data_IF_006475551970
#
_entry.id   IF_006475551970
#
_cell.length_a   1.000
_cell.length_b   1.000
_cell.length_c   1.000
_cell.angle_alpha   90.00
_cell.angle_beta   90.00
_cell.angle_gamma   90.00
#
_symmetry.space_group_name_H-M   'P 1'
#
loop_
_entity.id
_entity.type
_entity.pdbx_description
1 polymer ?
#
# COMPACT_ATOMS: atom_id res chain seq x y z
N UNK A 1 -2.93 -12.20 -3.77
CA UNK A 1 -2.12 -11.33 -2.64
C UNK A 1 -0.99 -11.20 -2.48
N UNK A 2 -0.33 -10.22 -2.24
CA UNK A 2 1.39 -9.74 -2.59
C UNK A 2 2.11 -10.73 -1.99
N UNK A 3 2.99 -11.12 -2.84
CA UNK A 3 4.51 -11.95 -2.52
C UNK A 3 5.01 -11.17 -1.91
N UNK A 4 5.38 -10.04 -2.52
CA UNK A 4 7.07 -9.20 -2.01
C UNK A 4 6.73 -8.80 -0.59
N UNK A 5 7.66 -8.95 0.35
CA UNK A 5 7.60 -7.97 1.46
C UNK A 5 8.43 -6.71 1.29
N UNK A 6 7.74 -5.53 1.45
CA UNK A 6 7.94 -4.05 1.21
C UNK A 6 8.98 -3.75 2.54
N UNK A 7 10.12 -3.14 1.58
CA UNK A 7 11.48 -3.16 2.92
C UNK A 7 10.46 -1.94 3.73
N UNK A 8 11.49 -1.75 5.22
CA UNK A 8 10.96 -0.85 6.08
C UNK A 8 10.91 0.17 5.98
N UNK A 9 11.79 0.96 5.11
CA UNK A 9 12.11 2.44 4.55
C UNK A 9 10.97 2.51 3.91
N UNK A 10 10.73 1.82 2.88
CA UNK A 10 9.40 2.51 2.06
C UNK A 10 7.98 2.46 2.79
N UNK A 11 7.60 1.44 3.58
CA UNK A 11 6.89 1.64 4.63
C UNK A 11 6.21 2.71 5.49
N UNK A 12 7.42 3.36 6.23
CA UNK A 12 7.98 4.27 6.87
C UNK A 12 6.90 5.88 5.81
N UNK A 13 7.92 5.75 4.88
CA UNK A 13 7.58 6.55 4.32
C UNK A 13 6.21 6.79 3.30
N UNK A 14 5.71 5.88 2.99
CA UNK A 14 4.41 5.59 2.52
C UNK A 14 3.58 5.91 3.85
N UNK A 15 3.57 5.66 4.86
CA UNK A 15 2.90 5.80 6.10
C UNK A 15 2.91 7.62 6.10
N UNK A 16 3.98 7.96 6.39
CA UNK A 16 4.38 9.62 6.12
C UNK A 16 3.71 10.17 5.49
N UNK A 17 3.74 9.86 3.96
CA UNK A 17 2.61 10.76 2.95
C UNK A 17 1.51 10.02 2.73
N UNK A 18 1.01 9.22 3.52
CA UNK A 18 -0.40 9.12 3.37
C UNK A 18 -1.23 9.42 4.49
N UNK A 19 -0.31 9.98 5.76
CA UNK A 19 -0.82 10.97 6.58
C UNK A 19 -1.74 9.91 7.32
N UNK A 20 -1.27 8.57 7.35
CA UNK A 20 -2.62 7.86 7.37
C UNK A 20 -3.96 7.46 7.46
N UNK A 21 -3.80 7.83 5.99
CA UNK A 21 -5.35 8.11 5.21
C UNK A 21 -5.17 6.80 4.54
N UNK A 22 -6.77 6.76 3.70
CA UNK A 22 -6.91 5.46 2.77
C UNK A 22 -6.30 6.28 1.35
N UNK A 23 -5.15 5.98 0.28
CA UNK A 23 -4.88 7.05 -0.38
C UNK A 23 -5.91 6.11 -2.00
N UNK A 24 -7.08 5.44 -1.64
CA UNK A 24 -7.83 5.18 -2.73
C UNK A 24 -8.85 6.20 -3.46
N UNK A 25 -8.98 6.46 -4.34
CA UNK A 25 -9.43 7.71 -4.72
C UNK A 25 -11.09 7.42 -4.61
N UNK A 26 -11.29 8.75 -3.60
CA UNK A 26 -13.03 8.86 -3.39
C UNK A 26 -12.74 8.35 -1.53
N UNK A 27 -12.06 7.68 -1.25
CA UNK A 27 -12.04 7.51 0.51
C UNK A 27 -11.50 8.49 1.40
N UNK A 28 -10.01 8.08 1.43
CA UNK A 28 -9.66 9.43 2.40
C UNK A 28 -9.74 9.42 3.85
N UNK A 29 -10.28 7.82 4.36
CA UNK A 29 -10.44 7.87 5.62
C UNK A 29 -9.21 7.41 6.88
N UNK A 30 -9.41 7.59 7.78
CA UNK A 30 -7.93 7.40 8.82
C UNK A 30 -8.13 6.04 8.89
N UNK A 31 -7.03 5.43 9.08
CA UNK A 31 -6.77 4.01 8.74
C UNK A 31 -5.47 3.47 10.16
N UNK A 32 -5.96 4.54 11.40
CA UNK A 32 -5.37 3.99 12.78
C UNK A 32 -6.14 4.17 13.58
N UNK A 33 -7.18 4.27 13.32
CA UNK A 33 -8.27 4.41 14.25
C UNK A 33 -9.64 4.21 14.05
N UNK A 34 -10.49 3.20 14.61
CA UNK A 34 -12.18 2.92 14.41
C UNK A 34 -12.77 3.78 14.10
N UNK A 35 -14.25 4.15 13.29
CA UNK A 35 -15.16 5.15 13.26
C UNK A 35 -15.88 5.23 14.30
N UNK A 36 -16.05 3.65 14.71
CA UNK A 36 -17.16 3.42 15.42
C UNK A 36 -16.95 3.33 17.63
N UNK A 37 -15.81 2.55 17.36
CA UNK A 37 -15.58 2.29 18.65
C UNK A 37 -14.31 3.08 19.00
N UNK A 38 -13.85 3.76 18.28
CA UNK A 38 -12.41 5.06 18.76
C UNK A 38 -11.01 4.15 18.98
N UNK A 39 -10.96 2.56 19.14
CA UNK A 39 -10.38 1.44 19.14
C UNK A 39 -8.83 2.42 18.30
N UNK A 40 -8.01 2.22 18.65
CA UNK A 40 -6.52 2.49 18.09
C UNK A 40 -5.91 1.41 17.71
N UNK A 41 -5.89 1.12 15.96
CA UNK A 41 -4.93 -0.26 15.57
C UNK A 41 -4.72 0.39 14.03
N UNK A 42 -3.40 -0.71 13.84
CA UNK A 42 -3.16 -0.54 12.10
C UNK A 42 -4.23 -1.58 11.21
N UNK A 43 -5.32 -0.62 10.67
CA UNK A 43 -6.44 -0.98 9.55
C UNK A 43 -5.64 -1.00 8.04
N UNK A 44 -4.91 0.09 7.83
CA UNK A 44 -3.81 0.21 6.32
C UNK A 44 -3.19 -1.45 5.60
N UNK A 45 -3.64 -1.47 4.58
CA UNK A 45 -3.21 -2.43 3.26
C UNK A 45 -2.10 -1.47 2.66
N UNK A 46 -0.91 -2.15 2.67
CA UNK A 46 -0.09 -1.85 1.47
C UNK A 46 -0.20 -2.12 0.11
N UNK A 47 -0.73 -1.83 -1.06
CA UNK A 47 -1.25 -1.86 -2.03
C UNK A 47 -0.60 -1.86 -3.39
N UNK A 48 0.06 -2.83 -4.01
CA UNK A 48 0.98 -2.13 -5.29
C UNK A 48 -0.65 -1.78 -6.64
N UNK A 49 0.42 -0.39 -7.35
CA UNK A 49 -0.62 -0.02 -8.79
C UNK A 49 -0.33 -1.03 -10.04
N UNK A 50 1.04 -1.20 -9.67
CA UNK A 50 1.21 -2.49 -10.73
C UNK A 50 1.82 -3.49 -10.16
N UNK A 51 0.78 -4.97 -10.18
CA UNK A 51 1.26 -6.13 -9.48
C UNK A 51 2.91 -6.28 -9.19
N UNK A 52 3.34 -6.99 -8.00
CA UNK A 52 4.38 -7.21 -7.77
C UNK A 52 4.81 -8.51 -8.43
N UNK A 53 3.86 -9.36 -8.82
CA UNK A 53 4.62 -10.48 -10.27
C UNK A 53 3.66 -10.24 -11.15
N UNK A 54 4.53 -10.75 -12.65
CA UNK A 54 3.94 -10.81 -13.61
C UNK A 54 2.09 -11.18 -13.63
N UNK A 55 2.23 -12.24 -12.82
CA UNK A 55 1.05 -13.12 -13.08
C UNK A 55 -0.23 -12.54 -11.85
N UNK A 56 0.05 -11.41 -11.48
CA UNK A 56 -1.19 -10.78 -10.82
C UNK A 56 -2.15 -10.29 -11.66
N UNK A 57 -2.87 -10.01 -10.97
CA UNK A 57 -4.50 -9.09 -11.67
C UNK A 57 -3.97 -7.60 -12.31
N UNK A 58 -3.05 -7.50 -12.73
CA UNK A 58 -2.48 -5.99 -12.46
C UNK A 58 -0.81 -6.00 -12.92
N UNK A 59 -0.63 -7.36 -13.28
CA UNK A 59 1.18 -7.31 -13.32
C UNK A 59 1.47 -7.42 -15.21
N UNK A 60 2.67 -7.12 -15.06
CA UNK A 60 3.73 -6.75 -15.95
C UNK A 60 5.22 -7.79 -15.95
N UNK A 61 5.38 -8.28 -17.20
CA UNK A 61 6.55 -9.00 -17.88
C UNK A 61 7.47 -8.29 -16.55
N UNK A 62 8.11 -7.42 -17.16
CA UNK A 62 8.98 -6.44 -16.48
C UNK A 62 8.98 -5.54 -15.08
N UNK A 63 8.00 -4.51 -15.52
CA UNK A 63 7.76 -3.88 -14.86
C UNK A 63 7.18 -4.14 -13.45
N UNK A 64 6.34 -5.17 -12.91
CA UNK A 64 6.58 -6.24 -11.91
C UNK A 64 7.50 -5.94 -10.95
N UNK A 65 8.65 -7.03 -11.49
CA UNK A 65 10.12 -7.02 -10.96
C UNK A 65 10.82 -5.85 -10.50
N UNK A 66 10.60 -4.32 -11.13
CA UNK A 66 11.27 -3.97 -11.35
C UNK A 66 10.52 -2.91 -9.98
N UNK A 67 9.17 -2.45 -9.53
CA UNK A 67 8.43 -1.67 -9.46
C UNK A 67 7.85 -2.44 -8.27
N UNK A 68 8.30 -3.71 -7.66
CA UNK A 68 7.51 -4.15 -6.83
C UNK A 68 7.65 -3.37 -4.85
N UNK A 69 8.81 -2.96 -4.92
CA UNK A 69 9.07 -2.20 -4.05
C UNK A 69 9.39 -0.45 -4.13
N UNK A 70 8.83 0.14 -5.28
CA UNK A 70 9.08 1.42 -5.46
C UNK A 70 7.84 2.09 -4.43
N UNK A 71 8.64 3.26 -4.22
CA UNK A 71 7.35 3.88 -3.24
C UNK A 71 6.58 4.62 -4.37
N UNK A 72 6.56 4.55 -5.54
CA UNK A 72 5.69 5.44 -5.86
C UNK A 72 4.79 4.28 -6.86
N UNK A 73 5.00 3.21 -6.76
CA UNK A 73 4.10 2.10 -7.02
C UNK A 73 3.26 1.46 -5.74
N UNK A 74 3.43 2.10 -4.69
CA UNK A 74 2.91 1.82 -3.27
C UNK A 74 1.93 2.53 -3.04
N UNK A 75 0.47 2.33 -2.12
CA UNK A 75 -0.42 3.02 -1.85
C UNK A 75 -0.76 2.52 -0.55
#
# INVERSE_FOLDING_TARGET
>A
MSVTNISAPNRYILWGKAAGRCQYRGCNKPLFVDALTKSEFNQAYIAHIVADVPGGPRGDAVRSDLLKNDINNLM
#
